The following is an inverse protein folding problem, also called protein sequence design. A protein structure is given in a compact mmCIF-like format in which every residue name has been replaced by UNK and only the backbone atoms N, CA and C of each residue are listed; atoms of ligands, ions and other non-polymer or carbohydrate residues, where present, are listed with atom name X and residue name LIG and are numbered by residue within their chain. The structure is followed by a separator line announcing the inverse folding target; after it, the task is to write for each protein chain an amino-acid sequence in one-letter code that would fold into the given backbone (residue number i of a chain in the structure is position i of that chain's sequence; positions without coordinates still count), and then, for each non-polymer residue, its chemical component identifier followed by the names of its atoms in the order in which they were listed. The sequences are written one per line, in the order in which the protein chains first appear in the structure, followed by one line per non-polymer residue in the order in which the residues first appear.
data_IF_663447955982
#
_entry.id   IF_663447955982
#
_cell.length_a   1.000
_cell.length_b   1.000
_cell.length_c   1.000
_cell.angle_alpha   90.00
_cell.angle_beta   90.00
_cell.angle_gamma   90.00
#
_symmetry.space_group_name_H-M   'P 1'
#
loop_
_entity.id
_entity.type
_entity.pdbx_description
1 polymer ?
#
# COMPACT_ATOMS: atom_id res chain seq x y z
N UNK A 1 -21.05 70.76 49.52
CA UNK A 1 -20.07 70.20 49.41
C UNK A 1 -20.97 68.66 48.60
N UNK A 2 -20.31 68.94 47.23
CA UNK A 2 -20.62 67.63 45.82
C UNK A 2 -19.94 66.69 46.00
N UNK A 3 -19.58 65.37 46.37
CA UNK A 3 -19.41 64.60 46.20
C UNK A 3 -18.80 63.86 44.65
N UNK A 4 -18.10 63.79 43.63
CA UNK A 4 -18.07 63.23 42.22
C UNK A 4 -17.61 62.15 42.63
N UNK A 5 -18.22 61.10 42.40
CA UNK A 5 -17.73 59.33 42.33
C UNK A 5 -17.34 59.10 40.81
N UNK A 6 -16.07 58.53 41.02
CA UNK A 6 -15.29 58.40 39.39
C UNK A 6 -15.55 57.44 39.36
N UNK A 7 -16.42 56.65 38.29
CA UNK A 7 -16.61 55.39 37.76
C UNK A 7 -15.40 54.87 37.34
N UNK A 8 -14.33 54.01 37.20
CA UNK A 8 -13.44 53.43 36.40
C UNK A 8 -13.85 51.81 35.98
N UNK A 9 -14.21 52.45 34.66
CA UNK A 9 -13.92 50.99 34.03
C UNK A 9 -13.34 49.90 33.45
N UNK A 10 -12.62 49.03 34.36
CA UNK A 10 -11.70 48.06 33.94
C UNK A 10 -12.55 47.37 32.68
N UNK A 11 -11.62 47.43 31.72
CA UNK A 11 -11.70 46.67 30.33
C UNK A 11 -11.06 45.66 30.58
N UNK A 12 -11.28 44.39 30.64
CA UNK A 12 -10.96 43.17 30.71
C UNK A 12 -10.81 42.31 29.30
N UNK A 13 -8.95 43.36 29.23
CA UNK A 13 -8.72 42.25 27.69
C UNK A 13 -9.00 40.66 28.24
N UNK A 14 -10.01 39.88 27.42
CA UNK A 14 -10.06 38.24 27.28
C UNK A 14 -8.46 37.76 25.91
N UNK A 15 -7.38 38.08 26.92
CA UNK A 15 -6.43 37.24 25.71
C UNK A 15 -7.47 35.61 25.26
N UNK A 16 -7.18 35.86 24.05
CA UNK A 16 -8.11 34.31 23.48
C UNK A 16 -6.43 33.41 23.14
N UNK A 17 -6.09 32.63 23.67
CA UNK A 17 -4.78 31.71 22.89
C UNK A 17 -5.98 31.39 21.93
N UNK A 18 -5.84 31.69 20.72
CA UNK A 18 -5.98 30.75 19.13
C UNK A 18 -4.52 29.74 19.67
N UNK A 19 -4.36 28.92 20.13
CA UNK A 19 -4.04 28.10 19.41
C UNK A 19 -3.80 27.35 17.90
N UNK A 20 -2.75 28.21 17.62
CA UNK A 20 -2.55 27.76 15.90
C UNK A 20 -2.31 26.05 16.26
N UNK A 21 -2.99 25.07 15.76
CA UNK A 21 -2.72 24.45 15.27
C UNK A 21 -1.68 24.43 13.74
N UNK A 22 -0.43 23.81 13.80
CA UNK A 22 0.47 23.91 12.70
C UNK A 22 -0.14 23.01 11.77
N UNK A 23 -0.59 23.19 11.09
CA UNK A 23 -0.97 22.52 9.79
C UNK A 23 -0.27 21.67 9.04
N UNK A 24 -0.30 20.61 8.79
CA UNK A 24 0.89 19.60 8.16
C UNK A 24 1.42 20.05 6.80
N UNK A 25 2.85 19.83 6.51
CA UNK A 25 2.85 20.54 5.24
C UNK A 25 4.27 19.47 4.43
N UNK A 26 4.14 19.52 3.41
CA UNK A 26 5.12 19.28 2.30
C UNK A 26 6.74 19.31 2.75
N UNK A 27 7.37 18.86 1.98
CA UNK A 27 9.14 19.42 1.80
C UNK A 27 9.26 20.52 1.68
N UNK A 28 9.79 21.09 1.63
CA UNK A 28 10.47 22.67 1.31
C UNK A 28 11.00 22.97 -0.01
N UNK A 29 11.40 21.49 -0.47
CA UNK A 29 11.75 21.43 -1.63
C UNK A 29 11.03 20.76 -2.88
N UNK A 30 11.56 20.76 -4.10
CA UNK A 30 10.84 19.77 -5.05
C UNK A 30 11.72 18.48 -4.96
N UNK A 31 10.41 17.28 -4.51
CA UNK A 31 10.43 16.43 -4.81
C UNK A 31 10.19 15.39 -5.89
N UNK A 32 10.98 14.91 -7.00
CA UNK A 32 10.93 14.03 -8.11
C UNK A 32 10.45 12.83 -7.81
N UNK A 33 9.38 12.59 -8.45
CA UNK A 33 8.71 10.86 -7.52
C UNK A 33 9.04 9.79 -9.02
N UNK A 34 9.37 10.28 -9.91
CA UNK A 34 9.33 9.40 -10.97
C UNK A 34 10.18 8.10 -10.56
N UNK A 35 11.25 8.19 -9.92
CA UNK A 35 12.02 7.08 -9.61
C UNK A 35 11.38 6.28 -8.53
N UNK A 36 10.83 7.19 -7.47
CA UNK A 36 10.01 6.00 -6.73
C UNK A 36 9.13 5.27 -6.98
N UNK A 37 9.15 3.71 -6.55
CA UNK A 37 8.47 2.57 -6.84
C UNK A 37 7.28 2.55 -6.04
N UNK A 38 6.49 1.88 -6.45
CA UNK A 38 5.02 1.46 -5.55
C UNK A 38 5.46 0.18 -4.38
N UNK A 39 5.11 0.03 -3.39
CA UNK A 39 4.82 -0.90 -2.67
C UNK A 39 4.68 -2.33 -3.11
N UNK A 40 5.95 -2.78 -2.81
CA UNK A 40 5.61 -4.57 -3.32
C UNK A 40 5.16 -5.40 -2.11
N UNK A 41 3.62 -5.52 -2.77
CA UNK A 41 2.94 -6.75 -1.82
C UNK A 41 3.56 -7.62 -1.35
N UNK A 42 3.79 -8.21 -0.14
CA UNK A 42 4.32 -9.35 0.61
C UNK A 42 3.50 -9.84 1.27
N UNK A 43 3.66 -11.34 1.70
CA UNK A 43 3.39 -12.05 2.65
C UNK A 43 4.25 -11.85 4.00
N UNK A 44 3.14 -10.54 4.68
CA UNK A 44 4.07 -10.38 6.38
C UNK A 44 3.17 -10.46 7.12
N UNK A 45 4.01 -11.60 8.38
CA UNK A 45 3.13 -11.32 9.53
C UNK A 45 2.56 -10.29 10.43
N UNK A 46 1.28 -10.04 11.49
CA UNK A 46 0.51 -9.71 11.47
C UNK A 46 2.02 -8.96 12.33
N UNK A 47 2.04 -7.25 12.73
CA UNK A 47 2.97 -6.64 13.47
C UNK A 47 2.66 -6.68 15.01
N UNK A 48 3.47 -6.57 16.00
CA UNK A 48 3.04 -7.30 17.48
C UNK A 48 2.60 -5.64 17.53
N UNK A 49 3.00 -4.88 17.68
CA UNK A 49 2.10 -2.88 17.25
C UNK A 49 0.99 -2.91 16.63
N UNK A 50 0.06 -1.80 17.12
CA UNK A 50 -0.87 -1.33 15.98
C UNK A 50 -2.04 -2.35 15.55
N UNK A 51 -2.04 -3.53 16.32
CA UNK A 51 -3.54 -4.44 16.11
C UNK A 51 -4.03 -5.02 17.08
N UNK A 52 -4.36 -4.04 18.38
CA UNK A 52 -5.51 -4.68 19.19
C UNK A 52 -6.66 -4.95 18.52
N UNK A 53 -7.15 -6.21 19.35
CA UNK A 53 -9.16 -6.29 18.56
C UNK A 53 -9.90 -4.83 18.04
N UNK A 54 -9.69 -3.78 19.65
CA UNK A 54 -10.00 -2.78 18.99
C UNK A 54 -9.46 -1.37 20.19
N UNK A 55 -9.42 0.13 19.70
CA UNK A 55 -8.74 1.23 20.68
C UNK A 55 -9.82 2.26 20.07
N UNK A 56 -9.47 3.56 20.84
CA UNK A 56 -10.45 4.37 20.75
C UNK A 56 -9.68 5.76 20.75
N UNK A 57 -10.02 6.50 20.09
CA UNK A 57 -9.43 7.84 19.73
C UNK A 57 -10.72 8.84 19.63
N UNK A 58 -10.22 10.21 20.89
CA UNK A 58 -10.93 11.11 20.46
C UNK A 58 -12.22 10.64 21.15
N UNK A 59 -12.80 9.82 21.94
CA UNK A 59 -14.15 8.82 22.20
C UNK A 59 -14.51 7.97 21.27
N UNK A 60 -14.09 7.52 20.15
CA UNK A 60 -14.96 6.84 19.15
C UNK A 60 -14.09 5.44 19.40
N UNK A 61 -14.42 4.29 19.19
CA UNK A 61 -13.99 2.86 19.51
C UNK A 61 -14.20 2.59 17.49
N UNK A 62 -12.65 1.89 17.27
CA UNK A 62 -12.25 1.33 15.96
C UNK A 62 -11.96 -0.13 16.32
N UNK A 63 -12.51 -0.69 15.58
CA UNK A 63 -12.18 -2.01 15.35
C UNK A 63 -10.96 -2.30 14.39
N UNK A 64 -10.30 -3.14 14.46
CA UNK A 64 -9.30 -3.70 13.65
C UNK A 64 -9.60 -5.14 13.01
N UNK A 65 -9.97 -5.20 11.53
CA UNK A 65 -10.29 -6.38 11.19
C UNK A 65 -9.03 -7.61 11.42
N UNK A 66 -9.71 -9.04 11.41
CA UNK A 66 -9.01 -10.05 11.29
C UNK A 66 -8.57 -10.14 10.19
N UNK A 67 -8.81 -9.84 9.08
CA UNK A 67 -7.72 -9.70 7.62
C UNK A 67 -8.06 -8.64 6.77
N UNK A 68 -7.33 -8.41 5.67
CA UNK A 68 -7.17 -7.47 4.92
C UNK A 68 -7.96 -7.87 3.51
N UNK A 69 -8.26 -9.89 3.45
CA UNK A 69 -8.56 -9.93 2.02
C UNK A 69 -9.92 -9.60 1.37
N UNK A 70 -9.73 -9.57 0.18
CA UNK A 70 -11.04 -8.80 -0.53
C UNK A 70 -11.62 -7.94 0.48
N UNK A 71 -10.88 -6.81 0.89
CA UNK A 71 -11.09 -5.41 1.32
C UNK A 71 -11.34 -4.21 0.49
N UNK A 72 -12.81 -3.84 0.24
CA UNK A 72 -12.73 -2.57 -0.38
C UNK A 72 -13.20 -1.59 0.21
N UNK A 73 -13.07 -0.48 -0.15
CA UNK A 73 -13.52 0.60 0.45
C UNK A 73 -13.51 1.94 -0.57
N UNK A 74 -14.53 3.43 -0.87
CA UNK A 74 -14.34 4.00 -1.01
C UNK A 74 -14.41 4.57 -0.34
N UNK A 75 -13.86 6.42 -0.59
CA UNK A 75 -14.54 7.30 0.62
C UNK A 75 -13.26 8.23 0.75
N UNK A 76 -13.10 9.55 1.31
CA UNK A 76 -12.15 10.21 1.13
C UNK A 76 -10.68 10.15 1.41
N UNK A 77 -9.20 10.48 0.94
CA UNK A 77 -8.39 10.02 0.81
C UNK A 77 -7.37 11.73 1.73
N UNK A 78 -6.53 11.90 2.29
CA UNK A 78 -5.69 12.72 2.95
C UNK A 78 -4.61 12.34 2.65
N UNK A 79 -3.43 13.84 3.18
CA UNK A 79 -2.01 13.17 3.35
C UNK A 79 -1.83 13.65 4.42
N UNK A 80 -0.39 12.66 5.26
CA UNK A 80 0.59 13.42 6.27
C UNK A 80 1.90 13.85 5.60
N UNK A 81 2.77 14.93 6.15
CA UNK A 81 3.69 15.49 5.85
C UNK A 81 5.21 15.57 7.05
N UNK A 82 5.22 16.40 6.70
CA UNK A 82 6.44 16.98 7.63
C UNK A 82 6.10 16.73 9.32
N UNK A 83 5.07 16.85 10.00
CA UNK A 83 4.45 17.07 11.16
C UNK A 83 4.67 15.78 11.63
N UNK A 84 5.08 14.95 11.28
CA UNK A 84 5.10 13.31 11.60
C UNK A 84 6.04 12.65 11.13
N UNK A 85 6.81 12.98 10.13
CA UNK A 85 7.81 12.63 10.01
C UNK A 85 9.12 12.20 10.73
N UNK A 86 9.56 11.44 10.72
CA UNK A 86 10.79 11.04 11.58
C UNK A 86 10.27 9.99 13.02
N UNK A 87 8.60 10.34 13.14
CA UNK A 87 7.56 9.50 13.96
C UNK A 87 7.34 8.39 14.16
N UNK A 88 7.36 7.62 15.53
CA UNK A 88 6.67 6.08 15.30
C UNK A 88 5.45 6.10 14.82
N UNK A 89 5.39 5.35 14.18
CA UNK A 89 3.99 4.37 13.45
C UNK A 89 3.41 3.63 14.57
N UNK A 90 1.82 3.42 14.10
CA UNK A 90 1.27 2.65 15.35
C UNK A 90 1.88 0.97 15.59
N UNK A 91 2.68 0.44 14.54
CA UNK A 91 3.15 -0.53 14.27
C UNK A 91 4.55 -0.51 15.03
N UNK A 92 4.80 0.62 15.06
CA UNK A 92 6.59 0.53 15.88
C UNK A 92 7.51 1.37 14.93
N UNK A 93 7.15 1.28 13.71
CA UNK A 93 8.18 1.73 12.40
C UNK A 93 8.29 3.11 12.45
N UNK A 94 9.25 3.56 12.13
CA UNK A 94 9.59 5.31 11.51
C UNK A 94 8.91 5.45 10.42
N UNK A 95 7.95 6.54 10.39
CA UNK A 95 6.84 7.37 9.56
C UNK A 95 8.44 8.05 8.50
N UNK A 96 8.24 7.17 7.52
CA UNK A 96 9.21 8.10 6.34
C UNK A 96 8.25 8.50 5.52
N UNK A 97 7.88 10.10 5.22
CA UNK A 97 6.58 10.72 3.54
C UNK A 97 7.33 10.45 2.66
N UNK A 98 8.53 9.84 2.43
CA UNK A 98 9.33 9.82 1.04
C UNK A 98 8.76 8.18 0.69
N UNK A 99 8.66 7.75 1.48
CA UNK A 99 7.93 5.86 1.30
C UNK A 99 6.60 5.97 0.54
N UNK A 100 6.66 4.89 0.52
CA UNK A 100 5.36 4.33 -0.36
C UNK A 100 4.21 3.71 0.71
N UNK A 101 3.69 4.45 1.87
CA UNK A 101 3.10 4.21 2.80
C UNK A 101 1.62 4.88 3.47
N UNK A 102 1.07 4.20 4.19
CA UNK A 102 -0.16 4.91 4.75
C UNK A 102 -0.92 4.67 5.66
N UNK A 103 -1.78 5.25 6.41
CA UNK A 103 -2.37 5.23 7.56
C UNK A 103 -4.36 4.45 7.39
N UNK A 104 -4.40 3.32 8.11
CA UNK A 104 -5.83 2.99 7.85
C UNK A 104 -6.51 2.72 9.49
N UNK A 105 -7.85 3.53 9.50
CA UNK A 105 -8.17 2.93 10.41
C UNK A 105 -8.50 1.40 11.16
N UNK A 106 -8.97 0.48 10.21
CA UNK A 106 -9.28 -0.51 10.60
C UNK A 106 -8.81 -2.30 10.12
N UNK A 107 -7.74 -1.29 8.88
CA UNK A 107 -6.66 -2.73 8.27
C UNK A 107 -6.15 -3.21 9.68
N UNK A 108 -5.71 -4.66 9.23
CA UNK A 108 -4.51 -5.02 10.08
C UNK A 108 -3.39 -4.76 9.06
N UNK A 109 -2.54 -3.98 10.16
CA UNK A 109 -0.87 -3.63 10.30
C UNK A 109 0.03 -5.03 9.73
N UNK A 110 1.15 -5.01 9.34
CA UNK A 110 1.13 -4.38 7.88
C UNK A 110 -0.07 -4.65 6.97
N UNK A 111 -0.78 -4.06 6.16
CA UNK A 111 -1.26 -4.62 4.73
C UNK A 111 -1.21 -3.77 3.96
N UNK A 112 -1.28 -4.38 2.41
CA UNK A 112 -0.71 -3.90 0.96
C UNK A 112 -2.41 -3.46 0.57
N UNK A 113 -2.48 -2.16 0.38
CA UNK A 113 -3.71 -1.75 -0.61
C UNK A 113 -3.07 -1.17 -2.06
N UNK A 114 -4.09 -1.06 -3.07
CA UNK A 114 -4.23 -0.38 -4.36
C UNK A 114 -4.81 0.74 -3.86
N UNK A 115 -4.64 2.10 -4.29
CA UNK A 115 -5.33 3.45 -3.95
C UNK A 115 -5.25 4.07 -5.54
N UNK A 116 -6.84 3.97 -5.82
CA UNK A 116 -7.31 4.90 -6.75
C UNK A 116 -7.93 6.43 -6.62
N UNK A 117 -7.40 7.53 -7.50
CA UNK A 117 -7.62 8.65 -7.28
C UNK A 117 -8.96 8.18 -8.25
N UNK A 118 -9.96 8.53 -7.90
CA UNK A 118 -11.26 7.83 -8.85
C UNK A 118 -11.60 9.40 -9.45
N UNK A 119 -11.09 10.75 -9.68
CA UNK A 119 -10.95 11.58 -10.68
C UNK A 119 -10.28 11.56 -11.60
N UNK A 120 -9.09 11.09 -11.51
CA UNK A 120 -8.12 11.36 -12.46
C UNK A 120 -7.46 9.09 -13.04
N UNK A 121 -7.92 8.60 -12.23
CA UNK A 121 -7.71 7.39 -12.27
C UNK A 121 -6.51 6.82 -12.35
N UNK A 122 -5.51 7.55 -11.18
CA UNK A 122 -3.92 7.47 -11.61
C UNK A 122 -4.06 6.09 -9.69
N UNK A 123 -3.05 5.10 -9.89
CA UNK A 123 -3.39 4.30 -8.86
C UNK A 123 -2.13 4.35 -8.36
N UNK A 124 -1.59 3.87 -7.29
CA UNK A 124 -0.75 3.60 -6.09
C UNK A 124 -0.95 2.17 -5.62
N UNK A 125 0.20 1.78 -5.27
CA UNK A 125 0.38 0.62 -4.26
C UNK A 125 0.79 1.46 -3.18
N UNK A 126 0.69 0.93 -1.73
CA UNK A 126 0.98 1.76 -0.67
C UNK A 126 0.93 0.43 0.52
N UNK A 127 2.52 0.38 1.58
CA UNK A 127 1.78 -0.19 2.82
C UNK A 127 1.36 0.02 3.45
N UNK A 128 0.38 -0.40 4.26
CA UNK A 128 -0.60 0.49 5.19
C UNK A 128 0.39 -0.12 6.47
N UNK A 129 0.77 0.89 7.39
CA UNK A 129 1.43 0.48 8.78
C UNK A 129 1.32 1.66 9.65
N UNK A 130 0.41 2.53 9.45
CA UNK A 130 -0.31 3.01 10.89
C UNK A 130 -1.99 3.06 10.80
N UNK A 131 -2.09 3.90 11.95
CA UNK A 131 -3.63 3.68 12.23
C UNK A 131 -3.89 5.64 12.07
N UNK A 132 -5.16 5.61 10.98
CA UNK A 132 -6.00 6.81 11.19
C UNK A 132 -6.54 6.71 9.98
N UNK A 133 -7.05 7.81 8.92
CA UNK A 133 -6.99 9.44 9.90
C UNK A 133 -7.86 9.28 11.10
N UNK A 134 -8.15 10.24 12.12
CA UNK A 134 -9.26 10.11 12.88
C UNK A 134 -10.19 11.36 12.84
N UNK A 135 -9.92 11.99 11.23
CA UNK A 135 -10.45 12.72 10.65
C UNK A 135 -12.10 12.91 10.16
N UNK A 136 -13.36 13.39 10.13
CA UNK A 136 -14.46 12.67 10.24
C UNK A 136 -14.26 12.76 8.44
N UNK A 137 -14.98 11.88 7.86
CA UNK A 137 -15.20 11.41 6.66
C UNK A 137 -14.18 11.03 5.65
N UNK A 138 -12.59 10.75 6.45
CA UNK A 138 -11.89 10.22 5.44
C UNK A 138 -11.17 9.22 6.07
N UNK A 139 -11.03 8.28 4.92
CA UNK A 139 -11.06 6.78 5.33
C UNK A 139 -9.74 6.14 5.47
N UNK A 140 -8.81 7.12 4.67
CA UNK A 140 -7.04 6.76 4.54
C UNK A 140 -6.15 8.12 4.21
N UNK A 141 -4.89 7.83 4.84
CA UNK A 141 -4.14 9.09 4.90
C UNK A 141 -2.71 8.57 4.64
N UNK A 142 -2.36 9.37 2.84
CA UNK A 142 -0.84 8.40 2.29
C UNK A 142 0.37 9.11 2.77
N UNK A 143 1.17 8.63 2.52
CA UNK A 143 2.66 9.50 2.81
C UNK A 143 2.16 10.41 1.49
N UNK A 144 3.09 11.86 1.82
CA UNK A 144 3.09 12.66 1.02
C UNK A 144 4.25 12.40 -0.79
N UNK A 145 4.80 11.20 -0.84
CA UNK A 145 5.20 10.98 -2.26
C UNK A 145 3.71 10.00 -2.64
N UNK A 146 3.25 9.24 -1.85
CA UNK A 146 1.97 8.24 -2.42
C UNK A 146 0.95 9.31 -3.24
N UNK A 147 0.77 10.55 -2.36
CA UNK A 147 -0.15 11.56 -2.44
C UNK A 147 0.08 12.48 -3.64
N UNK A 148 1.50 12.70 -3.66
CA UNK A 148 2.04 13.32 -5.11
C UNK A 148 1.95 12.59 -6.12
N UNK A 149 2.34 11.36 -6.26
CA UNK A 149 1.94 10.38 -7.64
C UNK A 149 0.60 10.36 -8.29
N UNK A 150 -0.50 10.12 -6.90
CA UNK A 150 -1.89 10.55 -7.07
C UNK A 150 -2.63 11.83 -7.61
N UNK A 151 -1.58 12.69 -7.46
CA UNK A 151 -1.86 13.91 -8.21
C UNK A 151 -3.13 15.18 -7.27
N UNK A 152 -2.57 14.74 -6.04
CA UNK A 152 -3.72 15.14 -4.86
C UNK A 152 -3.25 16.15 -4.07
N UNK A 153 -2.03 16.32 -4.14
CA UNK A 153 -1.15 17.33 -3.00
C UNK A 153 -1.63 18.69 -2.97
N UNK A 154 -2.33 19.48 -4.15
CA UNK A 154 -2.74 20.76 -4.60
C UNK A 154 -4.10 20.96 -3.72
N UNK A 155 -4.82 19.41 -3.89
CA UNK A 155 -5.87 19.62 -3.47
C UNK A 155 -6.21 19.54 -1.86
N UNK A 156 -5.18 19.03 -1.20
CA UNK A 156 -5.27 18.01 -0.24
C UNK A 156 -5.90 16.75 0.33
N UNK A 157 -6.78 16.62 -0.05
CA UNK A 157 -7.97 15.64 -0.60
C UNK A 157 -8.05 14.70 -2.01
N UNK A 158 -8.47 13.74 -1.94
CA UNK A 158 -9.18 13.07 -3.24
C UNK A 158 -10.11 11.63 -2.73
N UNK A 159 -11.28 11.94 -3.43
CA UNK A 159 -12.25 10.70 -3.51
C UNK A 159 -11.21 9.56 -4.11
N UNK A 160 -11.31 8.62 -3.49
CA UNK A 160 -10.30 7.63 -3.85
C UNK A 160 -11.08 5.86 -3.73
N UNK A 161 -10.86 5.02 -4.09
CA UNK A 161 -11.33 3.67 -3.76
C UNK A 161 -9.93 3.26 -3.28
N UNK A 162 -10.06 2.02 -2.65
CA UNK A 162 -9.24 1.14 -2.08
C UNK A 162 -9.25 -0.28 -2.46
N UNK A 163 -8.04 -0.90 -2.55
CA UNK A 163 -8.59 -2.36 -2.42
C UNK A 163 -7.18 -2.99 -2.05
N UNK A 164 -7.54 -4.20 -1.21
CA UNK A 164 -6.66 -4.50 -0.63
C UNK A 164 -5.84 -5.84 -1.47
N UNK A 165 -4.39 -5.95 -1.24
CA UNK A 165 -3.51 -6.96 -2.42
C UNK A 165 -3.38 -7.74 -1.56
N UNK A 166 -3.45 -7.58 -0.54
CA UNK A 166 -3.17 -9.06 0.58
C UNK A 166 -3.58 -10.65 -0.02
N UNK A 167 -2.92 -11.69 -0.09
CA UNK A 167 -3.34 -12.75 -0.61
C UNK A 167 -2.99 -12.32 -2.27
N UNK A 168 -3.11 -11.44 -3.03
CA UNK A 168 -2.44 -11.11 -4.14
C UNK A 168 -0.76 -11.53 -3.95
N UNK A 169 -0.40 -12.05 -4.92
CA UNK A 169 1.02 -12.02 -5.27
C UNK A 169 1.45 -10.85 -6.21
N UNK A 170 2.60 -10.38 -5.86
CA UNK A 170 2.99 -8.92 -6.60
C UNK A 170 2.85 -9.03 -7.76
N UNK A 171 1.85 -8.00 -8.81
CA UNK A 171 1.77 -7.83 -10.19
C UNK A 171 0.67 -8.56 -10.96
N UNK A 172 -0.39 -8.48 -10.73
CA UNK A 172 -1.34 -8.38 -11.93
C UNK A 172 -1.80 -6.81 -12.58
N UNK A 173 -1.96 -5.72 -11.75
CA UNK A 173 -3.31 -5.01 -11.83
C UNK A 173 -2.45 -3.54 -11.73
N UNK A 174 -1.43 -3.74 -11.79
CA UNK A 174 -0.80 -2.00 -11.50
C UNK A 174 -0.02 -1.71 -12.82
N UNK A 175 -0.61 -2.71 -13.87
CA UNK A 175 0.61 -2.28 -15.26
C UNK A 175 -0.28 -3.04 -16.42
N UNK A 176 -1.27 -2.47 -16.99
CA UNK A 176 -2.10 -3.55 -18.37
C UNK A 176 -1.00 -4.49 -18.95
N UNK A 177 0.25 -4.85 -18.39
CA UNK A 177 0.95 -5.95 -18.56
C UNK A 177 0.87 -7.46 -18.56
N UNK A 178 1.49 -8.21 -19.34
CA UNK A 178 1.35 -9.38 -19.73
C UNK A 178 2.19 -10.00 -18.08
N UNK A 179 1.83 -11.38 -17.57
CA UNK A 179 2.72 -11.81 -16.57
C UNK A 179 2.99 -13.23 -16.87
N UNK A 180 3.78 -13.53 -16.30
CA UNK A 180 4.05 -14.73 -16.51
C UNK A 180 4.10 -15.74 -14.90
N UNK A 181 3.57 -16.82 -15.12
CA UNK A 181 4.05 -17.49 -13.45
C UNK A 181 5.21 -18.92 -13.90
N UNK A 182 6.37 -18.47 -12.93
CA UNK A 182 7.71 -18.62 -13.00
C UNK A 182 7.27 -20.15 -11.81
N UNK A 183 7.62 -21.19 -12.42
CA UNK A 183 7.41 -22.38 -11.41
C UNK A 183 8.80 -22.88 -11.12
N UNK A 184 9.71 -22.34 -11.67
CA UNK A 184 10.67 -22.80 -10.64
C UNK A 184 12.17 -22.30 -11.69
N UNK A 185 13.00 -22.36 -10.75
CA UNK A 185 14.47 -22.26 -11.81
C UNK A 185 15.80 -23.20 -11.55
N UNK A 186 16.45 -23.91 -12.21
CA UNK A 186 16.70 -25.08 -12.35
C UNK A 186 18.43 -24.33 -12.95
N UNK A 187 19.77 -25.28 -11.99
CA UNK A 187 20.94 -24.96 -12.53
C UNK A 187 21.16 -25.85 -14.09
N UNK A 188 20.33 -27.32 -14.25
CA UNK A 188 20.59 -28.01 -14.94
C UNK A 188 19.14 -27.76 -15.91
N UNK A 189 19.67 -27.58 -17.32
CA UNK A 189 18.71 -27.91 -18.85
C UNK A 189 18.06 -28.48 -18.57
N UNK A 190 18.24 -29.84 -18.32
CA UNK A 190 17.86 -31.36 -18.49
C UNK A 190 16.66 -31.25 -17.70
N UNK A 191 16.85 -30.95 -15.95
CA UNK A 191 16.34 -30.70 -14.61
C UNK A 191 14.51 -30.01 -15.34
N UNK A 192 15.28 -28.39 -16.09
CA UNK A 192 14.24 -27.91 -16.33
C UNK A 192 12.77 -28.36 -17.18
N UNK A 193 13.73 -28.97 -18.41
CA UNK A 193 12.97 -29.99 -19.29
C UNK A 193 12.15 -31.32 -18.55
N UNK A 194 12.31 -31.63 -17.74
CA UNK A 194 11.35 -32.69 -17.33
C UNK A 194 10.45 -31.67 -16.55
N UNK A 195 10.77 -31.10 -15.51
CA UNK A 195 9.15 -30.14 -14.99
C UNK A 195 8.76 -29.51 -16.15
N UNK A 196 9.17 -28.57 -17.21
CA UNK A 196 8.44 -28.28 -18.10
C UNK A 196 7.35 -29.47 -18.73
N UNK A 197 8.16 -30.65 -19.31
CA UNK A 197 7.30 -31.46 -19.88
C UNK A 197 6.46 -32.50 -18.64
N UNK A 198 6.31 -32.52 -17.70
CA UNK A 198 5.50 -32.79 -16.52
C UNK A 198 4.76 -31.99 -16.07
N UNK A 199 4.80 -30.45 -16.29
CA UNK A 199 3.33 -29.31 -16.06
C UNK A 199 2.83 -29.58 -17.16
N UNK A 200 3.23 -29.30 -18.66
CA UNK A 200 2.77 -29.54 -19.95
C UNK A 200 1.86 -30.95 -20.37
N UNK A 201 2.10 -31.89 -19.70
CA UNK A 201 1.13 -32.68 -19.26
C UNK A 201 -0.01 -33.06 -18.44
N UNK A 202 0.93 -33.23 -17.51
CA UNK A 202 -0.88 -33.24 -16.18
C UNK A 202 -1.59 -31.60 -16.93
N UNK A 203 -1.13 -30.61 -16.81
CA UNK A 203 -2.04 -29.40 -16.77
C UNK A 203 -2.66 -29.00 -18.03
N UNK A 204 -1.86 -29.62 -18.99
CA UNK A 204 -2.47 -28.92 -20.29
C UNK A 204 -1.95 -27.42 -20.85
N UNK A 205 -0.63 -26.95 -20.46
CA UNK A 205 -0.44 -26.16 -20.67
C UNK A 205 0.66 -25.50 -21.31
N UNK A 206 0.85 -24.68 -22.10
CA UNK A 206 2.02 -24.18 -22.93
C UNK A 206 3.06 -23.66 -21.65
N UNK A 207 4.19 -24.40 -21.82
CA UNK A 207 5.43 -24.27 -20.96
C UNK A 207 6.26 -23.49 -21.68
N UNK A 208 6.89 -22.69 -21.30
CA UNK A 208 8.43 -22.19 -21.57
C UNK A 208 9.74 -22.23 -20.82
N UNK A 209 10.98 -21.87 -21.28
CA UNK A 209 11.80 -22.10 -20.79
C UNK A 209 13.07 -21.08 -21.12
N UNK A 210 13.44 -20.36 -19.88
CA UNK A 210 13.88 -19.20 -20.30
C UNK A 210 15.52 -19.18 -19.40
N UNK A 211 16.56 -19.25 -20.56
CA UNK A 211 17.84 -19.49 -20.11
C UNK A 211 18.37 -17.82 -19.15
N UNK A 212 18.87 -17.84 -18.89
CA UNK A 212 19.49 -16.55 -18.09
C UNK A 212 21.07 -17.06 -17.18
N UNK A 213 21.95 -15.78 -17.84
CA UNK A 213 23.36 -16.42 -17.62
C UNK A 213 23.14 -14.77 -16.02
N UNK A 214 23.85 -15.70 -14.63
CA UNK A 214 24.10 -14.32 -14.25
C UNK A 214 25.52 -14.83 -13.49
N UNK A 215 26.26 -13.77 -13.21
CA UNK A 215 27.57 -13.61 -12.32
C UNK A 215 28.13 -15.37 -12.67
N UNK A 216 28.64 -15.98 -14.08
CA UNK A 216 29.29 -17.20 -14.11
C UNK A 216 28.18 -18.43 -13.87
N UNK A 217 26.88 -18.18 -13.42
CA UNK A 217 25.99 -19.17 -13.75
C UNK A 217 24.75 -19.14 -14.54
N UNK A 218 24.68 -20.29 -15.16
CA UNK A 218 23.41 -20.68 -15.64
C UNK A 218 21.62 -21.00 -15.17
N UNK A 219 20.85 -20.38 -15.19
CA UNK A 219 19.88 -20.66 -14.90
C UNK A 219 18.65 -21.21 -15.93
N UNK A 220 17.68 -21.92 -16.11
CA UNK A 220 16.75 -22.42 -16.57
C UNK A 220 15.49 -21.87 -15.90
N UNK A 221 14.75 -21.17 -16.11
CA UNK A 221 13.47 -20.54 -15.73
C UNK A 221 12.40 -21.11 -16.28
N UNK A 222 11.39 -22.44 -15.99
CA UNK A 222 10.63 -22.73 -16.47
C UNK A 222 9.56 -21.77 -15.79
N UNK A 223 8.31 -21.59 -16.92
CA UNK A 223 7.19 -20.47 -16.87
C UNK A 223 5.96 -20.90 -17.47
N UNK A 224 4.88 -20.33 -16.79
CA UNK A 224 3.59 -20.98 -18.15
C UNK A 224 3.28 -19.34 -17.85
N UNK A 225 1.77 -19.25 -18.99
CA UNK A 225 1.63 -18.19 -19.19
C UNK A 225 1.94 -17.54 -21.14
N UNK A 226 1.48 -16.32 -21.57
CA UNK A 226 1.09 -15.18 -20.82
C UNK A 226 -0.04 -15.45 -20.04
N UNK A 227 -0.35 -14.28 -19.39
CA UNK A 227 -2.02 -14.48 -18.71
C UNK A 227 -1.82 -12.83 -18.58
N UNK A 228 -3.30 -12.00 -18.87
CA UNK A 228 -3.35 -10.58 -18.97
C UNK A 228 -4.14 -10.26 -17.93
N UNK A 229 -4.97 -11.08 -17.39
CA UNK A 229 -5.68 -11.14 -16.16
C UNK A 229 -5.66 -11.46 -14.98
N UNK A 230 -5.72 -10.57 -13.80
CA UNK A 230 -5.64 -11.48 -12.35
C UNK A 230 -6.68 -12.80 -12.49
N UNK A 231 -7.68 -13.03 -12.77
CA UNK A 231 -8.42 -13.63 -12.80
C UNK A 231 -8.02 -15.17 -13.39
N UNK A 232 -7.17 -15.01 -14.61
CA UNK A 232 -6.42 -16.18 -15.24
C UNK A 232 -5.16 -16.09 -14.49
N UNK A 233 -4.56 -15.78 -13.87
CA UNK A 233 -3.42 -15.46 -12.91
C UNK A 233 -3.54 -16.67 -11.45
N UNK A 234 -4.78 -16.34 -11.14
CA UNK A 234 -5.45 -16.58 -9.90
C UNK A 234 -6.18 -18.35 -10.10
N UNK A 235 -6.71 -18.63 -11.25
CA UNK A 235 -7.35 -19.88 -11.62
C UNK A 235 -5.51 -20.72 -11.48
N UNK A 236 -4.74 -20.09 -12.35
CA UNK A 236 -3.22 -21.09 -12.62
C UNK A 236 -2.31 -20.91 -11.26
N UNK A 237 -2.93 -20.26 -10.36
CA UNK A 237 -2.23 -20.39 -8.73
C UNK A 237 -2.55 -21.79 -8.45
N UNK A 238 -4.28 -21.63 -8.09
CA UNK A 238 -4.89 -22.62 -7.33
C UNK A 238 -4.79 -24.10 -8.16
N UNK A 239 -4.44 -23.91 -9.05
CA UNK A 239 -4.47 -25.18 -9.87
C UNK A 239 -2.83 -26.01 -9.72
N UNK A 240 -2.03 -24.81 -9.58
CA UNK A 240 -0.55 -25.46 -9.88
C UNK A 240 -0.42 -25.63 -7.97
N UNK A 241 -1.23 -25.11 -7.25
CA UNK A 241 -0.94 -25.42 -5.43
C UNK A 241 -2.26 -26.87 -5.80
N UNK A 242 -2.79 -27.12 -6.25
CA UNK A 242 -3.67 -28.24 -5.91
C UNK A 242 -2.66 -29.82 -7.21
N UNK A 243 -1.56 -29.54 -7.49
CA UNK A 243 -0.57 -30.16 -7.95
C UNK A 243 0.96 -30.62 -7.78
N UNK A 244 0.96 -29.90 -6.33
CA UNK A 244 2.15 -29.70 -5.26
C UNK A 244 2.92 -28.61 -5.55
N UNK A 245 2.60 -27.99 -6.54
CA UNK A 245 3.45 -26.64 -7.10
C UNK A 245 3.41 -25.24 -5.96
N UNK A 246 4.12 -25.27 -5.01
CA UNK A 246 3.41 -24.46 -3.94
C UNK A 246 4.55 -23.11 -4.02
N UNK A 247 5.51 -23.44 -4.54
CA UNK A 247 6.76 -22.38 -4.60
C UNK A 247 7.58 -21.54 -6.02
N UNK A 248 5.70 -21.15 -6.30
CA UNK A 248 5.64 -20.31 -7.49
C UNK A 248 5.65 -18.70 -7.93
N UNK A 249 5.97 -17.68 -8.69
CA UNK A 249 6.31 -16.71 -8.56
C UNK A 249 5.85 -16.13 -10.07
N UNK A 250 4.88 -14.83 -9.53
CA UNK A 250 4.38 -14.36 -10.68
C UNK A 250 5.69 -13.18 -11.35
N UNK A 251 5.57 -13.20 -12.66
CA UNK A 251 6.55 -12.30 -12.52
C UNK A 251 6.05 -11.31 -14.46
N UNK A 252 6.25 -10.15 -14.03
CA UNK A 252 5.77 -9.26 -15.10
C UNK A 252 6.75 -9.22 -16.17
N UNK A 253 6.10 -9.33 -17.55
CA UNK A 253 6.85 -9.41 -18.97
C UNK A 253 7.07 -7.93 -19.20
N UNK A 254 8.63 -7.71 -18.85
CA UNK A 254 8.94 -6.35 -19.46
C UNK A 254 9.32 -6.29 -20.96
N UNK A 255 8.49 -5.55 -22.02
CA UNK A 255 8.96 -4.73 -22.93
C UNK A 255 10.15 -4.30 -23.32
#
# INVERSE_FOLDING_TARGET
MKARILLVTGVLFLASCATFEEQDSGPSHHVDVSGIKDAIPRDEPRSKGGNPDSYVVLGKRYSVLDSSKGFKQRGVASWYGNKFHGNKTSNGEIYDMYTMSAAHKNLPLPSYVRVTNLKNNRSVIVRVNDRGPFAKGRIIDLSYVAAKKLDMIKTGTADVEIVSLDGATPNASANNGTVMIQVGAFSSKESARKIAQKLANQLKVQVTINEIKSSNKRFYRVRIGPYKTQSQVDKWLKRLTSHSYHDVKVIPINK
#
